data_IF_928448658963
#
_entry.id   IF_928448658963
#
_cell.length_a   1.000
_cell.length_b   1.000
_cell.length_c   1.000
_cell.angle_alpha   90.00
_cell.angle_beta   90.00
_cell.angle_gamma   90.00
#
_symmetry.space_group_name_H-M   'P 1'
#
loop_
_entity.id
_entity.type
_entity.pdbx_description
1 polymer ?
#
# COMPACT_ATOMS: atom_id res chain seq x y z
N UNK A 1 -31.55 -7.70 11.20
CA UNK A 1 -31.23 -8.98 10.64
C UNK A 1 -30.33 -8.31 9.73
N UNK A 2 -29.02 -8.38 9.67
CA UNK A 2 -28.00 -8.26 8.66
C UNK A 2 -28.01 -8.74 7.17
N UNK A 3 -28.17 -8.08 6.51
CA UNK A 3 -27.58 -8.81 5.02
C UNK A 3 -26.30 -8.67 4.79
N UNK A 4 -25.27 -9.07 4.03
CA UNK A 4 -23.97 -8.56 4.00
C UNK A 4 -23.96 -8.83 2.64
N UNK A 5 -23.64 -7.60 1.73
CA UNK A 5 -23.89 -7.83 0.17
C UNK A 5 -21.95 -7.74 0.33
N UNK A 6 -21.45 -9.06 -0.36
CA UNK A 6 -19.91 -9.28 -0.66
C UNK A 6 -19.55 -8.72 -1.77
N UNK A 7 -18.82 -7.75 -1.50
CA UNK A 7 -18.00 -6.91 -2.67
C UNK A 7 -16.72 -7.80 -3.20
N UNK A 8 -16.48 -8.93 -3.54
CA UNK A 8 -15.60 -9.84 -4.09
C UNK A 8 -14.10 -8.52 -4.50
N UNK A 9 -13.57 -8.11 -3.49
CA UNK A 9 -12.48 -7.22 -4.30
C UNK A 9 -11.26 -8.24 -3.83
N UNK A 10 -10.41 -8.84 -4.65
CA UNK A 10 -9.34 -9.82 -4.52
C UNK A 10 -8.45 -9.08 -4.27
N UNK A 11 -7.79 -8.49 -3.13
CA UNK A 11 -6.99 -8.04 -2.57
C UNK A 11 -5.66 -8.96 -2.35
N UNK A 12 -4.82 -9.47 -3.18
CA UNK A 12 -3.64 -10.44 -3.21
C UNK A 12 -2.89 -9.66 -2.04
N UNK A 13 -3.26 -9.98 -1.06
CA UNK A 13 -1.91 -9.78 0.09
C UNK A 13 -1.08 -10.39 -0.06
N UNK A 14 0.21 -10.01 -0.50
CA UNK A 14 1.37 -10.54 -0.17
C UNK A 14 1.94 -10.56 1.18
N UNK A 15 1.88 -11.56 1.37
CA UNK A 15 2.53 -11.62 2.82
C UNK A 15 3.64 -11.71 3.17
N UNK A 16 4.19 -10.89 3.28
CA UNK A 16 6.37 -10.54 3.45
C UNK A 16 6.51 -11.30 4.69
N UNK A 17 6.66 -12.73 4.49
CA UNK A 17 7.43 -13.58 5.72
C UNK A 17 8.56 -12.84 6.39
N UNK A 18 8.83 -12.21 7.07
CA UNK A 18 10.09 -11.92 7.66
C UNK A 18 11.22 -13.21 8.08
N UNK A 19 12.32 -13.37 7.38
CA UNK A 19 13.09 -14.47 7.54
C UNK A 19 14.37 -13.50 8.37
N UNK A 20 14.26 -14.11 9.46
CA UNK A 20 15.30 -13.65 10.07
C UNK A 20 16.69 -14.39 9.88
N UNK A 21 17.76 -13.44 9.53
CA UNK A 21 19.13 -13.37 9.17
C UNK A 21 19.64 -14.26 9.88
N UNK A 22 20.09 -15.34 9.98
CA UNK A 22 21.44 -16.13 10.50
C UNK A 22 22.46 -15.91 9.49
N UNK A 23 23.34 -15.40 10.37
CA UNK A 23 24.62 -14.91 9.31
C UNK A 23 25.32 -16.00 9.21
N UNK A 24 25.69 -16.31 7.89
CA UNK A 24 26.84 -17.27 7.79
C UNK A 24 28.05 -16.85 6.96
N UNK A 25 28.86 -17.43 6.82
CA UNK A 25 30.11 -16.61 6.49
C UNK A 25 30.28 -16.32 4.92
N UNK A 26 30.80 -15.82 4.56
CA UNK A 26 31.10 -15.23 3.30
C UNK A 26 31.83 -16.47 2.02
N UNK A 27 31.33 -16.79 1.35
CA UNK A 27 31.54 -18.01 0.24
C UNK A 27 31.71 -17.16 -1.06
N UNK A 28 32.69 -16.99 -1.32
CA UNK A 28 33.68 -16.14 -2.71
C UNK A 28 32.92 -16.22 -3.80
N UNK A 29 32.51 -15.41 -3.85
CA UNK A 29 31.46 -15.62 -5.41
C UNK A 29 32.21 -15.65 -7.21
N UNK A 30 31.87 -17.11 -7.00
CA UNK A 30 32.52 -17.63 -8.63
C UNK A 30 31.53 -16.66 -9.37
N UNK A 31 31.92 -16.33 -10.57
CA UNK A 31 31.19 -15.66 -11.52
C UNK A 31 30.44 -17.60 -12.10
N UNK A 32 29.34 -17.47 -12.48
CA UNK A 32 28.58 -18.39 -13.16
C UNK A 32 28.32 -17.75 -14.72
N UNK A 33 28.90 -19.08 -15.17
CA UNK A 33 29.50 -19.14 -16.69
C UNK A 33 27.73 -18.91 -16.97
N UNK A 34 27.23 -17.79 -17.93
CA UNK A 34 26.01 -17.98 -18.34
C UNK A 34 25.61 -19.37 -19.00
N UNK A 35 26.22 -20.36 -19.00
CA UNK A 35 26.14 -21.45 -19.94
C UNK A 35 26.28 -22.76 -18.55
N UNK A 36 25.76 -22.45 -17.53
CA UNK A 36 26.07 -23.59 -16.57
C UNK A 36 24.72 -24.23 -16.20
N UNK A 37 24.58 -25.21 -16.89
CA UNK A 37 23.07 -25.85 -17.45
C UNK A 37 22.97 -26.50 -15.72
N UNK A 38 21.84 -25.97 -15.01
CA UNK A 38 21.25 -26.98 -13.68
C UNK A 38 21.49 -28.26 -14.21
N UNK A 39 22.44 -29.63 -13.19
CA UNK A 39 22.54 -30.84 -13.47
C UNK A 39 21.13 -31.58 -13.66
N UNK A 40 21.57 -31.98 -14.94
CA UNK A 40 20.51 -32.15 -16.16
C UNK A 40 20.44 -34.10 -15.52
N UNK A 41 20.77 -34.63 -14.79
CA UNK A 41 20.88 -36.15 -14.24
C UNK A 41 21.48 -36.93 -15.10
N UNK A 42 22.12 -36.23 -16.30
CA UNK A 42 22.62 -37.03 -17.65
C UNK A 42 21.75 -37.24 -18.75
N UNK A 43 20.08 -36.73 -18.19
CA UNK A 43 19.10 -37.02 -19.09
C UNK A 43 19.24 -36.60 -21.07
N UNK A 44 19.25 -37.19 -21.92
CA UNK A 44 19.28 -36.00 -22.96
C UNK A 44 18.11 -35.70 -23.00
N UNK A 45 17.86 -34.35 -23.61
CA UNK A 45 16.97 -33.33 -24.35
C UNK A 45 15.53 -34.48 -24.72
N UNK A 46 16.06 -35.21 -25.74
CA UNK A 46 15.08 -35.63 -26.22
C UNK A 46 14.83 -37.37 -25.77
N UNK A 47 14.80 -37.48 -24.74
CA UNK A 47 14.47 -38.65 -23.64
C UNK A 47 13.19 -38.12 -22.77
N UNK A 48 12.24 -39.16 -23.76
CA UNK A 48 10.98 -39.62 -23.06
C UNK A 48 10.76 -39.33 -21.61
N UNK A 49 10.33 -38.51 -20.38
CA UNK A 49 10.03 -38.12 -19.18
C UNK A 49 8.95 -38.31 -19.06
N UNK A 50 8.07 -37.89 -19.80
CA UNK A 50 6.44 -38.35 -19.61
C UNK A 50 5.77 -39.03 -20.53
N UNK A 51 5.34 -40.37 -20.31
CA UNK A 51 4.41 -41.11 -21.45
C UNK A 51 3.05 -41.29 -21.27
N UNK A 52 2.01 -40.83 -21.45
CA UNK A 52 0.79 -41.28 -21.20
C UNK A 52 0.07 -41.76 -22.42
N UNK A 53 -0.54 -43.15 -21.98
CA UNK A 53 -1.29 -43.92 -23.02
C UNK A 53 -2.63 -43.55 -22.35
N UNK A 54 -3.15 -43.97 -23.91
CA UNK A 54 -4.69 -43.50 -24.24
C UNK A 54 -4.86 -41.73 -24.25
N UNK A 55 -3.68 -41.19 -24.49
CA UNK A 55 -4.00 -39.93 -24.63
C UNK A 55 -3.23 -39.32 -26.04
N UNK A 56 -3.94 -39.07 -26.96
CA UNK A 56 -3.93 -38.69 -28.24
C UNK A 56 -3.78 -37.90 -29.18
N UNK A 57 -2.06 -37.25 -29.78
CA UNK A 57 -2.02 -36.01 -30.17
C UNK A 57 -3.18 -36.23 -31.88
N UNK A 58 -4.13 -35.54 -31.37
CA UNK A 58 -5.08 -35.52 -32.75
C UNK A 58 -4.74 -34.60 -34.18
N UNK A 59 -3.56 -35.36 -34.91
CA UNK A 59 -4.05 -34.50 -36.01
C UNK A 59 -5.85 -34.15 -36.50
N UNK A 60 -6.30 -33.15 -36.92
CA UNK A 60 -7.86 -32.90 -36.63
C UNK A 60 -8.49 -34.13 -37.72
N UNK A 61 -7.90 -35.21 -38.62
CA UNK A 61 -8.69 -36.15 -39.00
C UNK A 61 -8.09 -37.41 -38.84
N UNK A 62 -7.84 -38.07 -37.51
CA UNK A 62 -7.49 -38.97 -37.45
C UNK A 62 -8.20 -40.37 -36.54
N UNK A 63 -8.18 -41.41 -37.53
CA UNK A 63 -9.33 -42.23 -37.07
C UNK A 63 -8.98 -43.33 -35.85
N UNK A 64 -7.53 -43.06 -35.23
CA UNK A 64 -6.96 -44.07 -34.36
C UNK A 64 -8.41 -43.92 -33.26
N UNK A 65 -8.02 -45.35 -32.00
CA UNK A 65 -8.70 -45.67 -30.86
C UNK A 65 -8.18 -45.34 -30.21
N UNK A 66 -8.45 -44.72 -28.93
CA UNK A 66 -8.13 -44.62 -27.75
C UNK A 66 -6.74 -45.31 -27.10
N UNK A 67 -7.51 -46.45 -27.41
CA UNK A 67 -6.10 -47.86 -26.57
C UNK A 67 -4.72 -47.71 -27.55
N UNK A 68 -4.87 -47.50 -28.60
CA UNK A 68 -3.74 -47.46 -29.10
C UNK A 68 -2.26 -46.32 -29.70
N UNK A 69 -3.02 -45.38 -28.69
CA UNK A 69 -2.26 -44.05 -29.24
C UNK A 69 -1.54 -43.49 -27.64
N UNK A 70 -0.31 -43.20 -27.73
CA UNK A 70 -0.10 -41.96 -26.46
C UNK A 70 0.87 -40.97 -27.01
N UNK A 71 0.93 -40.18 -25.75
CA UNK A 71 1.30 -39.00 -25.85
C UNK A 71 2.85 -39.14 -25.01
N UNK A 72 4.00 -38.72 -25.78
CA UNK A 72 5.05 -38.82 -25.52
C UNK A 72 5.76 -36.89 -25.21
N UNK A 73 6.21 -36.81 -23.93
CA UNK A 73 6.30 -35.68 -23.48
C UNK A 73 8.18 -35.73 -23.29
N UNK A 74 8.83 -35.39 -23.92
CA UNK A 74 10.41 -35.28 -23.16
C UNK A 74 10.92 -34.18 -22.53
N UNK A 75 12.20 -34.73 -22.11
CA UNK A 75 12.67 -33.80 -21.21
C UNK A 75 12.86 -32.24 -21.65
N UNK A 76 13.07 -31.42 -22.65
CA UNK A 76 13.06 -30.73 -23.68
C UNK A 76 11.99 -29.97 -23.17
N UNK A 77 10.62 -30.60 -24.28
CA UNK A 77 9.59 -30.07 -23.97
C UNK A 77 8.75 -29.68 -22.26
N UNK A 78 9.62 -30.61 -21.32
CA UNK A 78 8.88 -30.66 -20.28
C UNK A 78 9.33 -29.37 -19.71
N UNK A 79 10.76 -29.19 -19.66
CA UNK A 79 11.53 -28.08 -18.63
C UNK A 79 11.39 -27.20 -19.81
N UNK A 80 10.59 -26.91 -21.00
CA UNK A 80 9.94 -25.85 -20.99
C UNK A 80 8.98 -25.19 -20.55
N UNK A 81 7.68 -25.87 -20.50
CA UNK A 81 6.35 -25.50 -19.34
C UNK A 81 7.18 -25.39 -18.24
N UNK A 82 7.69 -26.14 -17.70
CA UNK A 82 8.25 -25.26 -15.99
C UNK A 82 8.88 -24.45 -15.95
N UNK A 83 9.69 -23.93 -17.02
CA UNK A 83 10.41 -22.91 -17.18
C UNK A 83 9.52 -21.56 -16.93
N UNK A 84 8.41 -22.25 -18.27
CA UNK A 84 7.71 -20.88 -18.46
C UNK A 84 6.96 -20.56 -16.99
N UNK A 85 6.66 -21.23 -15.63
CA UNK A 85 5.32 -21.59 -14.72
C UNK A 85 6.25 -20.98 -13.79
N UNK A 86 7.59 -21.61 -12.93
CA UNK A 86 9.25 -21.38 -12.38
C UNK A 86 10.21 -22.13 -12.69
N UNK A 87 10.53 -20.49 -13.55
CA UNK A 87 12.54 -21.48 -13.39
C UNK A 87 13.03 -21.90 -12.10
N UNK A 88 14.26 -22.53 -12.90
CA UNK A 88 14.72 -23.59 -11.75
C UNK A 88 13.92 -24.43 -10.35
N UNK A 89 12.99 -24.73 -10.98
CA UNK A 89 12.21 -25.85 -9.99
C UNK A 89 12.72 -26.75 -9.80
N UNK A 90 12.85 -27.08 -8.11
CA UNK A 90 13.24 -28.16 -7.48
C UNK A 90 12.74 -29.32 -7.91
N UNK A 91 13.86 -30.40 -7.81
CA UNK A 91 13.75 -32.00 -8.69
C UNK A 91 12.04 -32.51 -7.99
N UNK A 92 12.14 -32.73 -6.50
CA UNK A 92 10.51 -33.15 -5.85
C UNK A 92 9.50 -32.62 -6.20
N UNK A 93 9.80 -31.09 -6.93
CA UNK A 93 8.19 -30.42 -7.06
C UNK A 93 8.18 -30.42 -8.84
N UNK A 94 9.04 -31.08 -9.33
CA UNK A 94 9.02 -31.28 -10.94
C UNK A 94 8.15 -32.39 -10.78
N UNK A 95 8.10 -33.18 -10.30
CA UNK A 95 7.70 -34.75 -9.72
C UNK A 95 6.13 -34.03 -9.81
N UNK A 96 6.01 -33.69 -8.73
CA UNK A 96 4.21 -33.37 -8.45
C UNK A 96 3.82 -32.05 -9.46
N UNK A 97 4.33 -31.50 -9.99
CA UNK A 97 4.21 -30.53 -10.98
C UNK A 97 4.24 -31.35 -12.86
N UNK A 98 4.80 -32.58 -12.74
CA UNK A 98 4.34 -33.20 -13.79
C UNK A 98 2.95 -34.00 -13.42
N UNK A 99 2.85 -34.93 -12.47
CA UNK A 99 1.36 -35.47 -12.02
C UNK A 99 0.47 -34.57 -12.35
N UNK A 100 0.43 -32.89 -11.89
CA UNK A 100 -0.90 -32.31 -12.36
C UNK A 100 -0.66 -31.73 -13.68
N UNK A 101 -0.03 -31.80 -14.50
CA UNK A 101 0.31 -31.61 -15.90
C UNK A 101 -0.26 -32.54 -16.61
N UNK A 102 -0.40 -33.86 -16.59
CA UNK A 102 -0.99 -34.94 -16.70
C UNK A 102 -2.36 -35.15 -16.53
N UNK A 103 -2.26 -34.56 -15.51
CA UNK A 103 -4.29 -34.32 -15.09
C UNK A 103 -4.81 -33.47 -15.70
N UNK A 104 -3.91 -32.26 -16.46
CA UNK A 104 -4.21 -31.34 -17.04
C UNK A 104 -4.32 -32.11 -18.12
N UNK A 105 -3.50 -32.16 -18.99
CA UNK A 105 -3.68 -32.99 -20.09
C UNK A 105 -5.05 -33.74 -20.71
N UNK A 106 -4.88 -34.81 -19.55
CA UNK A 106 -6.60 -35.75 -19.81
C UNK A 106 -7.81 -34.87 -19.34
N UNK A 107 -7.81 -33.94 -18.77
CA UNK A 107 -9.20 -33.36 -18.76
C UNK A 107 -9.63 -31.77 -19.60
N UNK A 108 -8.18 -31.75 -20.13
CA UNK A 108 -8.68 -30.84 -21.37
C UNK A 108 -8.88 -31.78 -22.45
N UNK A 109 -8.36 -32.90 -22.86
CA UNK A 109 -9.00 -33.69 -23.79
C UNK A 109 -10.41 -34.15 -23.77
N UNK A 110 -10.34 -34.63 -22.17
CA UNK A 110 -12.16 -34.74 -21.86
C UNK A 110 -13.30 -34.02 -22.22
N UNK A 111 -12.45 -32.21 -22.17
CA UNK A 111 -13.55 -31.24 -22.57
C UNK A 111 -13.44 -30.52 -24.08
N UNK A 112 -12.12 -31.15 -24.48
CA UNK A 112 -12.54 -31.43 -26.21
C UNK A 112 -13.62 -32.16 -26.51
N UNK A 113 -13.52 -33.32 -25.82
CA UNK A 113 -14.18 -34.47 -26.51
C UNK A 113 -15.76 -34.39 -26.15
N UNK A 114 -16.27 -33.17 -25.11
CA UNK A 114 -17.52 -32.59 -24.73
C UNK A 114 -17.94 -31.34 -25.46
N UNK A 115 -16.69 -31.14 -26.47
CA UNK A 115 -16.92 -29.49 -27.29
C UNK A 115 -16.83 -28.78 -26.87
N UNK A 116 -16.16 -28.68 -24.93
CA UNK A 116 -16.58 -27.58 -23.91
C UNK A 116 -15.09 -26.01 -25.04
N UNK A 117 -14.61 -26.26 -25.63
CA UNK A 117 -13.44 -25.42 -26.16
C UNK A 117 -14.08 -24.98 -27.84
N UNK A 118 -14.93 -25.17 -28.17
CA UNK A 118 -15.59 -24.92 -29.15
C UNK A 118 -16.74 -23.77 -29.52
N UNK A 119 -17.10 -23.57 -28.17
CA UNK A 119 -18.20 -22.33 -28.06
C UNK A 119 -17.59 -20.78 -27.63
N UNK A 120 -18.12 -20.09 -27.53
CA UNK A 120 -17.84 -18.36 -28.42
C UNK A 120 -17.84 -18.04 -27.03
N UNK A 121 -18.02 -18.39 -25.97
CA UNK A 121 -17.80 -18.23 -24.29
C UNK A 121 -16.39 -18.80 -24.13
N UNK A 122 -16.12 -20.14 -24.31
CA UNK A 122 -14.72 -20.03 -24.66
C UNK A 122 -13.67 -19.54 -25.13
N UNK A 123 -13.63 -18.56 -26.28
CA UNK A 123 -12.71 -17.95 -27.23
C UNK A 123 -12.89 -16.54 -26.26
N UNK A 124 -13.63 -15.96 -25.73
CA UNK A 124 -13.58 -14.83 -25.22
C UNK A 124 -13.21 -14.93 -23.73
N UNK A 125 -13.35 -15.90 -23.06
CA UNK A 125 -12.43 -16.16 -22.15
C UNK A 125 -11.34 -16.35 -22.04
N UNK A 126 -10.57 -17.16 -23.44
CA UNK A 126 -9.16 -17.47 -23.72
C UNK A 126 -8.39 -16.02 -24.13
N UNK A 127 -8.83 -14.93 -24.78
CA UNK A 127 -8.89 -13.86 -24.86
C UNK A 127 -8.50 -13.29 -24.22
N UNK A 128 -9.39 -13.93 -23.19
CA UNK A 128 -9.10 -12.28 -21.71
C UNK A 128 -7.98 -13.16 -20.68
N UNK A 129 -7.88 -14.66 -20.80
CA UNK A 129 -6.49 -15.23 -20.11
C UNK A 129 -5.36 -14.28 -20.96
N UNK A 130 -5.54 -14.51 -21.95
CA UNK A 130 -4.12 -13.75 -23.03
C UNK A 130 -3.98 -12.36 -22.43
N UNK A 131 -4.98 -11.50 -22.31
CA UNK A 131 -5.02 -10.23 -21.65
C UNK A 131 -4.24 -10.12 -20.73
N UNK A 132 -4.86 -10.51 -19.55
CA UNK A 132 -4.38 -10.72 -18.11
C UNK A 132 -3.03 -11.17 -18.01
N UNK A 133 -2.74 -12.52 -18.74
CA UNK A 133 -0.59 -13.00 -19.19
C UNK A 133 0.20 -11.51 -19.20
N UNK A 134 -0.80 -11.03 -20.68
CA UNK A 134 0.57 -9.99 -21.48
C UNK A 134 0.17 -8.48 -20.02
N UNK A 135 -0.32 -8.21 -19.70
CA UNK A 135 -0.89 -7.54 -18.53
C UNK A 135 0.34 -7.91 -17.29
N UNK A 136 0.30 -8.70 -16.89
CA UNK A 136 1.03 -9.43 -15.58
C UNK A 136 2.70 -9.47 -16.83
N UNK A 137 3.19 -9.53 -17.40
CA UNK A 137 4.46 -9.68 -18.07
C UNK A 137 4.75 -7.91 -18.28
N UNK A 138 3.54 -7.28 -18.24
CA UNK A 138 4.55 -5.98 -19.06
C UNK A 138 4.49 -5.58 -17.46
N UNK A 139 3.59 -5.57 -16.65
CA UNK A 139 4.00 -5.27 -15.09
C UNK A 139 5.24 -5.51 -14.31
N UNK A 140 5.12 -6.30 -14.93
CA UNK A 140 6.64 -7.31 -14.13
C UNK A 140 7.65 -6.84 -14.71
N UNK A 141 8.02 -6.70 -16.43
CA UNK A 141 9.33 -5.98 -16.86
C UNK A 141 9.34 -4.59 -16.06
N UNK A 142 8.35 -3.76 -16.55
CA UNK A 142 8.01 -2.30 -16.00
C UNK A 142 8.77 -2.34 -14.37
N UNK A 143 8.77 -2.94 -13.58
CA UNK A 143 8.94 -3.35 -12.32
C UNK A 143 10.83 -3.59 -12.13
N UNK A 144 10.93 -4.42 -13.30
CA UNK A 144 12.14 -5.13 -13.46
C UNK A 144 12.85 -3.48 -13.92
N UNK A 145 12.51 -2.26 -14.75
CA UNK A 145 13.25 -1.36 -15.50
C UNK A 145 13.08 -0.49 -14.32
N UNK A 146 12.61 -0.40 -13.00
CA UNK A 146 12.45 0.73 -12.37
C UNK A 146 13.28 0.30 -11.19
N UNK A 147 13.84 -1.16 -11.18
CA UNK A 147 15.03 -1.37 -10.04
C UNK A 147 16.24 -1.05 -10.47
N UNK A 148 16.39 -0.61 -12.32
CA UNK A 148 17.67 -0.13 -12.36
C UNK A 148 17.78 1.52 -12.33
N UNK A 149 17.83 1.96 -11.08
CA UNK A 149 17.96 3.54 -10.47
C UNK A 149 19.47 3.65 -10.89
N UNK A 150 19.81 4.67 -11.34
CA UNK A 150 21.35 5.06 -11.62
C UNK A 150 21.94 5.57 -10.36
N UNK A 151 23.42 5.77 -10.04
CA UNK A 151 23.78 6.42 -9.22
C UNK A 151 23.75 8.20 -9.29
N UNK A 152 23.81 8.36 -10.73
CA UNK A 152 23.75 9.85 -10.73
C UNK A 152 22.03 10.17 -10.64
N UNK A 153 21.11 9.55 -10.91
CA UNK A 153 19.43 9.77 -10.29
C UNK A 153 19.69 9.60 -9.02
N UNK A 154 20.64 9.35 -7.84
CA UNK A 154 20.23 9.02 -6.55
C UNK A 154 21.07 10.33 -6.35
N UNK A 155 22.07 10.97 -6.99
CA UNK A 155 22.93 11.99 -6.15
C UNK A 155 22.11 12.77 -7.02
N UNK A 156 21.52 13.30 -7.96
CA UNK A 156 20.91 14.38 -8.18
C UNK A 156 19.72 14.77 -7.86
N UNK A 157 18.99 13.84 -7.02
CA UNK A 157 17.80 13.38 -6.43
C UNK A 157 18.24 14.12 -5.22
N UNK A 158 19.47 13.71 -4.37
CA UNK A 158 19.85 14.36 -2.88
C UNK A 158 20.30 15.51 -3.17
N UNK A 159 20.82 16.16 -4.05
CA UNK A 159 21.24 17.15 -4.34
C UNK A 159 19.89 18.39 -4.11
N UNK A 160 18.67 17.91 -5.34
CA UNK A 160 17.37 18.72 -5.57
C UNK A 160 16.96 18.54 -4.11
N UNK A 161 16.97 18.05 -3.14
CA UNK A 161 16.24 17.36 -2.14
C UNK A 161 16.93 17.59 -0.67
N UNK A 162 18.23 17.48 -0.36
CA UNK A 162 18.71 17.64 0.23
C UNK A 162 18.12 18.24 1.83
N UNK A 163 17.54 19.48 1.55
CA UNK A 163 16.16 19.81 2.74
C UNK A 163 15.29 19.42 3.43
N UNK A 164 14.71 18.17 2.88
CA UNK A 164 13.93 16.92 3.32
C UNK A 164 14.80 15.88 4.13
N UNK A 165 15.99 16.12 3.88
CA UNK A 165 16.77 14.55 4.52
C UNK A 165 17.36 15.49 5.82
N UNK A 166 16.70 16.77 6.16
CA UNK A 166 17.48 17.23 7.72
C UNK A 166 16.58 16.01 8.68
N UNK A 167 17.68 15.95 9.58
CA UNK A 167 17.37 15.45 11.05
C UNK A 167 16.82 17.11 11.87
N UNK A 168 16.26 17.08 13.25
CA UNK A 168 16.49 17.41 14.21
C UNK A 168 16.13 16.74 15.41
N UNK A 169 17.08 17.50 16.34
CA UNK A 169 17.10 16.96 18.36
C UNK A 169 16.60 18.45 18.46
N UNK A 170 14.80 18.21 19.73
CA UNK A 170 14.54 19.54 20.30
C UNK A 170 14.31 18.88 21.41
N UNK A 171 13.86 20.01 22.43
CA UNK A 171 12.67 19.69 23.14
C UNK A 171 11.65 20.27 23.11
N UNK A 172 10.57 19.69 23.63
CA UNK A 172 8.87 20.28 22.78
C UNK A 172 7.78 20.14 24.46
N UNK A 173 7.14 21.11 24.65
CA UNK A 173 6.59 21.26 25.38
C UNK A 173 5.20 20.75 24.40
N UNK A 174 4.15 19.94 24.87
CA UNK A 174 2.55 19.55 24.46
C UNK A 174 1.94 20.28 25.55
N UNK A 175 1.07 20.91 25.76
CA UNK A 175 -0.31 21.72 25.80
C UNK A 175 -1.65 21.40 25.58
N UNK A 176 -2.09 20.48 25.89
CA UNK A 176 -3.62 20.17 26.16
C UNK A 176 -4.46 21.35 25.22
N UNK A 177 -5.11 21.01 24.72
CA UNK A 177 -6.37 21.73 23.51
C UNK A 177 -7.02 22.62 24.39
N UNK A 178 -7.46 21.65 25.47
CA UNK A 178 -8.85 21.93 27.16
C UNK A 178 -8.17 21.02 27.99
N UNK A 179 -8.77 21.55 29.23
CA UNK A 179 -8.86 20.96 30.45
C UNK A 179 -10.03 19.72 30.35
N UNK A 180 -9.06 19.13 31.28
CA UNK A 180 -10.49 17.69 31.39
C UNK A 180 -11.60 18.24 31.80
N UNK A 181 -12.91 18.51 31.47
CA UNK A 181 -13.78 19.05 31.84
C UNK A 181 -14.64 17.64 32.81
N UNK A 182 -15.24 17.76 33.79
CA UNK A 182 -15.66 16.65 34.32
C UNK A 182 -17.52 17.49 33.58
N UNK A 183 -17.94 16.31 33.19
CA UNK A 183 -19.28 16.38 33.32
C UNK A 183 -20.02 16.03 33.69
N UNK A 184 -21.31 16.10 34.14
CA UNK A 184 -22.18 15.70 35.18
C UNK A 184 -23.00 14.82 33.87
N UNK A 185 -23.35 13.79 35.24
CA UNK A 185 -24.53 12.63 34.27
C UNK A 185 -25.07 12.76 33.53
N UNK A 186 -25.77 13.88 33.45
CA UNK A 186 -26.59 14.29 32.40
C UNK A 186 -26.13 15.10 31.17
N UNK A 187 -25.45 15.51 31.53
CA UNK A 187 -24.68 16.69 30.36
C UNK A 187 -24.14 15.86 29.16
N UNK A 188 -24.89 16.13 27.88
CA UNK A 188 -24.63 15.24 26.87
C UNK A 188 -23.50 16.23 25.97
N UNK A 189 -22.29 15.86 25.24
CA UNK A 189 -21.18 16.30 24.85
C UNK A 189 -21.91 17.81 23.71
N UNK A 190 -23.17 17.44 23.18
CA UNK A 190 -23.85 18.33 22.48
C UNK A 190 -24.05 19.75 23.26
N UNK A 191 -24.65 19.82 24.36
CA UNK A 191 -25.03 20.71 24.66
C UNK A 191 -24.51 21.85 24.93
N UNK A 192 -25.11 23.32 25.05
CA UNK A 192 -24.69 24.46 24.56
C UNK A 192 -23.83 25.03 25.52
N UNK A 193 -24.17 25.06 27.19
CA UNK A 193 -23.15 25.17 28.01
C UNK A 193 -21.72 24.25 28.34
N UNK A 194 -21.95 23.20 27.76
CA UNK A 194 -20.59 21.94 27.21
C UNK A 194 -19.60 22.57 26.64
N UNK A 195 -20.36 23.57 25.35
CA UNK A 195 -19.84 23.99 24.17
C UNK A 195 -19.06 25.04 25.03
N UNK A 196 -19.79 25.87 25.78
CA UNK A 196 -19.15 26.93 25.74
C UNK A 196 -18.05 26.95 26.94
N UNK A 197 -18.15 25.49 28.05
CA UNK A 197 -17.48 25.63 28.92
C UNK A 197 -15.86 24.91 28.25
N UNK A 198 -15.73 24.27 26.85
CA UNK A 198 -15.03 23.88 25.93
C UNK A 198 -14.28 25.35 25.28
N UNK A 199 -14.91 25.79 25.14
CA UNK A 199 -14.18 27.24 24.19
C UNK A 199 -13.77 27.60 25.61
N UNK A 200 -14.37 28.00 26.52
CA UNK A 200 -13.72 29.02 27.46
C UNK A 200 -12.25 28.16 27.87
N UNK A 201 -12.52 27.05 28.14
CA UNK A 201 -11.14 26.01 28.28
C UNK A 201 -9.90 26.10 27.29
N UNK A 202 -10.29 26.25 25.65
CA UNK A 202 -9.50 26.27 25.16
C UNK A 202 -9.09 27.94 24.95
N UNK A 203 -9.18 28.57 25.55
CA UNK A 203 -8.79 29.79 25.18
C UNK A 203 -7.60 30.07 26.20
N UNK A 204 -8.29 29.49 27.38
CA UNK A 204 -7.43 29.37 28.52
C UNK A 204 -6.60 28.62 28.68
N UNK A 205 -6.04 27.45 27.81
CA UNK A 205 -4.85 26.63 27.67
C UNK A 205 -4.55 27.16 26.62
N UNK A 206 -4.98 28.19 25.32
CA UNK A 206 -4.26 29.00 24.58
C UNK A 206 -3.39 29.82 25.20
N UNK A 207 -3.79 30.57 26.30
CA UNK A 207 -3.21 31.38 27.24
C UNK A 207 -2.02 30.91 28.04
N UNK A 208 -1.99 29.49 28.94
CA UNK A 208 -1.21 29.34 29.15
C UNK A 208 -0.18 28.54 28.10
N UNK A 209 -0.36 28.02 26.91
CA UNK A 209 0.37 27.81 25.76
C UNK A 209 1.28 28.99 25.70
N UNK A 210 1.23 30.72 25.41
CA UNK A 210 1.69 31.51 25.26
C UNK A 210 2.71 32.07 26.45
N UNK A 211 1.91 31.75 27.66
CA UNK A 211 3.09 32.29 29.21
C UNK A 211 4.44 31.20 29.10
N UNK A 212 3.55 29.94 28.51
CA UNK A 212 5.11 28.76 28.91
C UNK A 212 6.09 28.87 27.48
N UNK A 213 5.21 29.31 26.68
CA UNK A 213 6.27 29.85 25.55
C UNK A 213 7.24 31.12 25.60
N UNK A 214 6.61 32.14 26.59
CA UNK A 214 7.25 32.82 27.02
C UNK A 214 8.80 32.92 28.12
N UNK A 215 8.28 31.72 28.70
CA UNK A 215 8.96 31.19 30.05
C UNK A 215 10.46 30.19 29.67
N UNK A 216 9.90 29.44 28.67
CA UNK A 216 10.56 28.80 27.95
C UNK A 216 12.15 29.56 26.75
N UNK A 217 11.41 30.77 26.47
CA UNK A 217 12.36 31.73 26.31
C UNK A 217 12.79 32.26 26.70
N UNK A 218 12.66 32.63 27.91
CA UNK A 218 13.32 32.90 29.20
C UNK A 218 14.63 31.96 30.04
N UNK A 219 14.43 30.73 29.28
CA UNK A 219 15.32 29.50 29.78
C UNK A 219 14.87 28.74 30.52
N UNK A 220 13.44 28.87 30.98
CA UNK A 220 13.22 27.76 32.00
C UNK A 220 13.29 26.44 31.33
N UNK A 221 13.17 25.48 32.57
CA UNK A 221 13.50 23.88 32.09
C UNK A 221 11.89 23.36 31.28
N UNK A 222 12.25 22.52 30.44
CA UNK A 222 10.89 22.38 29.65
C UNK A 222 9.97 20.99 30.46
N UNK A 223 11.19 20.13 30.62
CA UNK A 223 10.31 19.05 31.58
C UNK A 223 9.58 20.10 32.74
N UNK A 224 10.01 21.30 33.64
CA UNK A 224 8.75 21.77 34.71
C UNK A 224 7.52 22.42 33.80
N UNK A 225 8.13 22.83 32.76
CA UNK A 225 6.55 23.73 32.01
C UNK A 225 5.92 22.60 31.43
N UNK A 226 6.57 21.35 30.75
CA UNK A 226 5.43 20.59 30.57
C UNK A 226 4.48 20.18 31.72
N UNK A 227 5.09 19.45 32.72
CA UNK A 227 4.67 19.30 34.09
C UNK A 227 3.40 20.11 34.34
N UNK A 228 3.59 21.68 33.97
CA UNK A 228 2.59 22.80 35.00
C UNK A 228 1.13 22.44 33.48
N UNK A 229 2.26 22.26 32.43
CA UNK A 229 0.95 22.42 31.20
C UNK A 229 0.00 21.07 31.17
N UNK A 230 0.25 20.08 32.28
CA UNK A 230 -0.68 19.17 32.26
C UNK A 230 -1.40 18.96 33.88
N UNK A 231 -0.48 20.18 34.79
CA UNK A 231 -1.06 20.15 35.68
C UNK A 231 -2.42 21.04 35.98
N UNK A 232 -2.10 21.98 34.89
CA UNK A 232 -3.36 22.90 34.43
C UNK A 232 -4.15 22.61 33.74
N UNK A 233 -4.28 21.47 32.57
CA UNK A 233 -5.02 20.78 31.99
C UNK A 233 -5.66 20.31 33.00
N UNK A 234 -5.71 19.77 33.92
CA UNK A 234 -6.38 19.00 35.08
C UNK A 234 -5.84 17.28 34.62
N UNK A 235 -4.71 17.17 34.06
CA UNK A 235 -4.08 15.86 33.45
C UNK A 235 -3.36 15.31 34.59
N UNK A 236 -3.38 14.25 35.16
CA UNK A 236 -2.70 13.07 35.71
C UNK A 236 -1.36 12.16 35.31
N UNK A 237 -1.34 13.18 34.20
CA UNK A 237 0.05 12.33 33.73
C UNK A 237 0.98 13.36 34.32
N UNK A 238 2.65 12.73 33.96
CA UNK A 238 3.74 12.92 34.48
C UNK A 238 4.37 13.23 33.32
N UNK A 239 5.07 14.50 33.29
CA UNK A 239 6.28 14.74 32.72
C UNK A 239 7.77 13.99 32.85
N UNK A 240 7.88 13.01 31.92
CA UNK A 240 8.83 12.41 32.25
C UNK A 240 10.22 12.16 30.20
N UNK A 241 9.46 12.88 29.53
CA UNK A 241 10.49 12.88 28.99
C UNK A 241 9.78 14.14 28.02
N UNK A 242 10.45 15.23 28.09
CA UNK A 242 10.53 16.48 26.69
C UNK A 242 11.43 16.42 25.04
N UNK A 243 12.56 15.51 25.33
CA UNK A 243 13.74 15.73 24.55
C UNK A 243 13.35 14.39 23.49
N UNK A 244 13.52 15.21 22.19
CA UNK A 244 13.31 13.92 20.71
C UNK A 244 14.81 14.18 20.13
N UNK A 245 15.37 13.35 19.71
CA UNK A 245 16.79 13.08 19.10
C UNK A 245 16.29 12.86 18.01
N UNK A 246 17.14 13.32 16.86
CA UNK A 246 17.29 12.98 14.96
C UNK A 246 16.05 12.59 14.45
N UNK A 247 14.90 13.28 15.00
CA UNK A 247 13.56 13.09 14.09
C UNK A 247 13.95 13.72 12.88
N UNK A 248 13.65 12.84 12.20
CA UNK A 248 13.15 12.84 10.68
C UNK A 248 12.68 14.01 9.96
N UNK A 249 12.47 14.76 9.07
CA UNK A 249 11.83 16.03 8.56
C UNK A 249 10.43 15.59 8.20
N UNK A 250 10.19 14.63 7.82
CA UNK A 250 8.96 13.77 7.71
C UNK A 250 7.88 13.17 8.70
N UNK A 251 8.61 13.40 9.87
CA UNK A 251 8.04 12.85 11.29
C UNK A 251 7.37 14.21 12.31
N UNK A 252 7.64 15.25 11.91
CA UNK A 252 7.42 16.08 12.15
C UNK A 252 5.72 16.89 11.28
N UNK A 253 4.97 17.33 11.93
CA UNK A 253 3.66 17.95 11.67
C UNK A 253 4.43 18.65 10.44
N UNK A 254 3.43 19.22 9.05
CA UNK A 254 3.55 20.26 8.27
C UNK A 254 3.44 21.32 8.88
N UNK A 255 2.37 21.15 9.74
CA UNK A 255 2.32 22.80 11.22
C UNK A 255 3.21 23.26 11.17
N UNK A 256 4.03 22.43 11.89
CA UNK A 256 5.26 22.90 12.44
C UNK A 256 6.65 22.87 11.97
N UNK A 257 6.82 22.49 10.30
CA UNK A 257 7.71 22.35 10.00
C UNK A 257 8.91 23.64 10.01
N UNK A 258 8.08 24.53 10.32
CA UNK A 258 9.16 25.99 10.49
C UNK A 258 10.38 26.42 11.91
N UNK A 259 9.77 24.74 12.47
CA UNK A 259 11.03 24.77 13.29
C UNK A 259 12.44 24.32 12.55
N UNK A 260 12.46 23.86 11.67
CA UNK A 260 13.53 23.41 10.41
C UNK A 260 14.25 25.21 10.48
N UNK A 261 13.82 26.27 10.16
CA UNK A 261 14.09 27.96 10.14
C UNK A 261 14.80 28.05 11.29
N UNK A 262 14.81 27.59 12.34
CA UNK A 262 15.42 27.99 13.72
C UNK A 262 16.41 27.74 14.41
N UNK A 263 17.28 28.92 14.73
CA UNK A 263 18.79 28.61 15.10
C UNK A 263 18.66 27.58 16.77
N UNK A 264 20.02 26.62 16.88
CA UNK A 264 20.15 25.66 17.70
C UNK A 264 19.39 26.76 19.34
N UNK A 265 19.23 26.35 20.18
CA UNK A 265 18.39 26.81 21.51
C UNK A 265 17.29 28.00 20.93
N UNK A 266 16.91 28.04 20.06
CA UNK A 266 15.86 29.33 19.66
C UNK A 266 14.48 28.29 20.36
N UNK A 267 13.26 29.12 20.45
CA UNK A 267 12.32 28.25 20.89
C UNK A 267 11.14 29.10 20.09
N UNK A 268 10.60 28.11 19.80
CA UNK A 268 9.36 27.98 18.78
C UNK A 268 8.32 29.41 18.66
N UNK A 269 7.70 29.39 17.77
CA UNK A 269 5.92 30.44 18.21
C UNK A 269 5.28 29.17 18.46
N UNK A 270 4.16 29.40 19.36
CA UNK A 270 3.39 28.32 19.47
C UNK A 270 2.55 27.70 18.56
N UNK A 271 2.55 26.54 18.06
CA UNK A 271 2.05 25.51 16.81
C UNK A 271 1.11 25.13 17.34
N UNK A 272 -0.22 24.76 16.91
CA UNK A 272 -1.49 24.52 16.96
C UNK A 272 -2.19 23.11 16.39
N UNK A 273 -2.75 22.43 16.72
CA UNK A 273 -3.57 21.80 15.78
C UNK A 273 -5.24 21.61 17.06
N UNK A 274 -5.69 20.51 16.22
CA UNK A 274 -7.14 19.94 17.10
C UNK A 274 -6.51 19.10 18.28
N UNK A 275 -5.49 18.77 18.23
CA UNK A 275 -5.60 18.25 19.97
C UNK A 275 -4.77 18.78 21.13
N UNK A 276 -3.61 19.93 20.44
CA UNK A 276 -3.10 21.11 21.71
C UNK A 276 -2.21 21.84 21.22
N UNK A 277 -1.57 22.14 21.95
CA UNK A 277 -0.88 23.33 21.44
C UNK A 277 1.08 22.70 21.30
N UNK A 278 1.99 23.07 20.63
CA UNK A 278 3.26 22.25 20.58
C UNK A 278 4.31 23.53 21.03
N UNK A 279 5.35 23.83 21.70
CA UNK A 279 6.33 24.68 21.86
C UNK A 279 7.37 23.92 21.54
N UNK A 280 8.27 24.06 20.60
CA UNK A 280 9.89 23.46 20.56
C UNK A 280 10.81 24.17 21.01
N UNK A 281 12.02 23.78 21.74
CA UNK A 281 13.03 24.30 21.37
C UNK A 281 14.24 23.75 20.78
N UNK A 282 14.79 24.27 19.72
CA UNK A 282 15.79 23.17 18.97
C UNK A 282 16.81 23.35 19.51
N UNK A 283 17.54 21.93 19.53
CA UNK A 283 18.85 21.20 20.28
C UNK A 283 20.16 21.75 19.15
N UNK A 284 20.01 20.82 17.88
CA UNK A 284 20.40 20.50 17.03
C UNK A 284 19.40 20.20 15.48
N UNK A 285 19.96 20.89 14.41
CA UNK A 285 19.69 20.41 13.19
C UNK A 285 20.59 19.69 12.24
N UNK A 286 20.79 18.75 11.85
CA UNK A 286 21.41 17.99 10.89
C UNK A 286 21.73 17.79 9.18
N UNK A 287 21.90 17.66 8.62
CA UNK A 287 21.72 17.30 7.58
C UNK A 287 22.70 15.80 6.97
N UNK A 288 21.43 14.75 7.10
CA UNK A 288 21.62 13.17 6.45
C UNK A 288 22.72 13.39 5.56
N UNK A 289 24.01 12.56 5.43
CA UNK A 289 24.48 12.00 4.70
C UNK A 289 23.74 11.06 3.54
N UNK A 290 23.99 12.07 2.08
CA UNK A 290 23.74 10.48 1.17
C UNK A 290 23.81 9.47 1.74
N UNK A 291 25.21 8.93 2.19
CA UNK A 291 25.19 7.33 2.11
C UNK A 291 24.65 6.77 3.50
N UNK A 292 23.58 7.61 4.39
CA UNK A 292 22.59 6.90 5.00
C UNK A 292 21.55 6.95 4.66
N UNK A 293 20.57 8.24 3.43
CA UNK A 293 19.48 8.02 2.89
C UNK A 293 19.55 7.21 1.12
N UNK A 294 20.86 6.87 1.06
CA UNK A 294 21.09 6.36 -0.47
C UNK A 294 19.68 5.34 -0.96
N UNK A 295 19.31 4.28 0.20
CA UNK A 295 18.44 2.99 0.17
C UNK A 295 17.19 4.22 -0.19
N UNK A 296 16.63 4.60 0.71
CA UNK A 296 15.75 5.17 0.68
C UNK A 296 15.14 6.18 -0.27
N UNK A 297 15.95 6.74 -1.15
CA UNK A 297 15.95 7.43 -2.38
C UNK A 297 15.78 6.32 -3.33
N UNK A 298 16.67 5.29 -3.68
CA UNK A 298 16.87 4.98 -4.71
C UNK A 298 15.25 4.17 -4.20
N UNK A 299 14.72 3.90 -3.68
CA UNK A 299 13.49 2.92 -3.56
C UNK A 299 12.03 4.39 -3.73
N UNK A 300 12.43 5.64 -3.06
CA UNK A 300 11.09 6.53 -3.71
C UNK A 300 11.58 6.28 -5.20
N UNK A 301 12.94 6.60 -5.71
CA UNK A 301 12.71 6.77 -7.37
C UNK A 301 12.27 5.48 -8.40
N UNK A 302 12.17 4.55 -7.73
CA UNK A 302 12.05 3.31 -8.17
C UNK A 302 9.96 3.29 -8.21
N UNK A 303 9.74 3.55 -6.77
CA UNK A 303 8.27 4.20 -6.91
C UNK A 303 8.00 4.87 -8.07
N UNK A 304 8.38 6.34 -7.65
CA UNK A 304 8.18 7.52 -8.56
C UNK A 304 8.39 6.86 -10.30
N UNK A 305 9.03 5.91 -10.30
CA UNK A 305 9.56 5.58 -12.06
C UNK A 305 8.06 4.62 -12.24
N UNK A 306 7.65 3.72 -11.47
CA UNK A 306 6.59 3.01 -11.60
C UNK A 306 5.49 4.03 -11.83
N UNK A 307 5.38 4.63 -10.90
CA UNK A 307 3.89 5.69 -11.39
C UNK A 307 3.89 6.25 -12.40
N UNK A 308 4.78 6.94 -12.70
CA UNK A 308 4.58 7.68 -13.94
C UNK A 308 5.30 7.04 -15.03
N UNK A 309 5.22 6.29 -15.13
CA UNK A 309 5.19 5.21 -16.37
C UNK A 309 3.28 4.87 -16.05
N UNK A 310 2.86 4.23 -15.18
CA UNK A 310 1.54 4.22 -15.10
C UNK A 310 0.40 5.38 -15.26
N UNK A 311 0.67 6.60 -14.72
CA UNK A 311 0.05 7.55 -15.40
C UNK A 311 0.47 8.26 -16.52
N UNK A 312 1.49 7.81 -17.28
CA UNK A 312 1.88 8.27 -18.87
C UNK A 312 0.93 6.99 -19.07
N UNK A 313 0.72 5.84 -19.23
CA UNK A 313 -0.10 4.72 -19.98
C UNK A 313 -1.85 5.35 -20.37
N UNK A 314 -2.17 5.35 -18.72
CA UNK A 314 -3.67 5.77 -18.36
C UNK A 314 -3.67 7.07 -19.07
N UNK A 315 -3.15 7.69 -19.13
CA UNK A 315 -2.91 9.65 -20.29
C UNK A 315 -2.88 9.54 -21.50
N UNK A 316 -2.13 8.06 -22.36
CA UNK A 316 -2.20 7.81 -23.86
C UNK A 316 -3.31 7.16 -23.93
N UNK A 317 -4.01 7.06 -23.29
CA UNK A 317 -5.57 6.33 -24.08
C UNK A 317 -6.67 7.87 -23.19
N UNK A 318 -7.80 7.75 -24.18
CA UNK A 318 -8.85 8.77 -23.99
C UNK A 318 -10.17 7.81 -23.91
N UNK A 319 -10.32 7.33 -22.38
CA UNK A 319 -11.67 6.84 -22.33
C UNK A 319 -12.91 7.31 -21.79
N UNK A 320 -13.80 6.54 -22.26
CA UNK A 320 -15.43 7.01 -22.36
C UNK A 320 -16.52 5.65 -22.26
N UNK A 321 -17.08 6.23 -21.34
CA UNK A 321 -18.45 4.86 -20.55
C UNK A 321 -19.62 6.03 -21.37
N UNK A 322 -20.45 4.63 -20.91
CA UNK A 322 -21.68 5.35 -21.55
C UNK A 322 -22.23 4.82 -20.17
N UNK A 323 -23.19 5.82 -19.89
CA UNK A 323 -23.48 5.98 -18.19
C UNK A 323 -25.09 5.52 -18.29
N UNK A 324 -25.40 5.25 -19.16
CA UNK A 324 -26.68 4.37 -19.13
C UNK A 324 -26.39 2.77 -19.04
N UNK A 325 -25.35 2.00 -19.27
CA UNK A 325 -25.00 1.03 -19.11
C UNK A 325 -24.50 0.96 -18.09
N UNK A 326 -23.70 1.95 -17.64
CA UNK A 326 -22.98 1.59 -16.12
C UNK A 326 -23.99 1.80 -15.29
N UNK A 327 -24.92 2.84 -15.33
CA UNK A 327 -25.64 3.21 -14.24
C UNK A 327 -26.19 1.89 -13.21
N UNK A 328 -25.95 2.07 -11.81
CA UNK A 328 -26.25 0.90 -10.69
C UNK A 328 -27.49 1.02 -10.70
N UNK A 329 -28.91 0.22 -10.64
CA UNK A 329 -29.77 0.44 -10.09
C UNK A 329 -30.01 1.16 -8.92
N UNK A 330 -30.63 1.99 -8.73
CA UNK A 330 -30.98 2.91 -7.41
C UNK A 330 -31.86 1.62 -6.72
N UNK A 331 -31.17 1.52 -5.69
CA UNK A 331 -31.82 0.59 -4.00
C UNK A 331 -32.93 0.61 -4.63
N UNK A 332 -34.00 -0.32 -3.99
CA UNK A 332 -34.96 -0.52 -4.27
C UNK A 332 -35.82 0.39 -2.64
N UNK A 333 -36.67 1.31 -3.03
CA UNK A 333 -36.68 1.91 -2.15
C UNK A 333 -38.25 1.14 -1.16
N UNK A 334 -37.37 0.88 0.17
CA UNK A 334 -38.26 0.05 0.83
C UNK A 334 -39.55 1.39 1.14
N UNK A 335 -40.88 1.31 0.56
CA UNK A 335 -42.14 1.79 0.33
C UNK A 335 -42.06 1.50 1.94
N UNK A 336 -42.26 2.58 3.38
CA UNK A 336 -42.28 2.19 4.68
C UNK A 336 -43.65 2.00 4.67
N UNK A 337 -45.14 1.19 5.05
CA UNK A 337 -46.12 0.90 5.23
C UNK A 337 -46.13 2.00 6.57
N UNK A 338 -46.92 3.12 6.31
CA UNK A 338 -47.46 3.41 7.47
C UNK A 338 -46.65 4.96 8.32
N UNK A 339 -46.30 5.85 7.29
CA UNK A 339 -46.05 6.94 8.56
C UNK A 339 -47.06 8.45 7.45
N UNK A 340 -47.80 8.86 8.69
CA UNK A 340 -48.45 10.15 8.27
C UNK A 340 -47.49 10.93 6.92
N UNK A 341 -48.60 11.26 6.32
CA UNK A 341 -47.83 12.32 4.86
C UNK A 341 -48.10 13.59 4.87
N UNK A 342 -46.71 14.30 5.38
CA UNK A 342 -46.57 15.85 5.23
C UNK A 342 -47.53 16.03 4.28
N UNK A 343 -49.01 17.07 4.86
CA UNK A 343 -49.63 17.83 3.98
C UNK A 343 -49.26 19.19 3.11
N UNK A 344 -48.47 18.86 1.73
CA UNK A 344 -48.27 19.79 1.35
C UNK A 344 -49.49 21.35 1.66
N UNK A 345 -48.85 22.30 2.07
CA UNK A 345 -49.40 23.73 1.93
C UNK A 345 -49.04 24.40 1.05
N UNK A 346 -49.86 24.50 -0.16
CA UNK A 346 -49.55 25.56 -1.51
C UNK A 346 -49.35 26.75 -1.03
N UNK A 347 -48.44 27.24 -1.81
CA UNK A 347 -48.14 28.52 -1.23
C UNK A 347 -48.97 29.71 -2.55
N UNK A 348 -49.70 30.79 -1.30
CA UNK A 348 -50.88 31.53 -1.62
C UNK A 348 -50.49 32.68 -2.08
N UNK A 349 -50.61 32.88 -3.91
CA UNK A 349 -50.27 34.01 -4.83
C UNK A 349 -50.48 35.35 -3.71
N UNK A 350 -49.76 36.39 -3.83
CA UNK A 350 -50.65 37.85 -3.34
C UNK A 350 -50.50 38.53 -4.39
N UNK A 351 -52.02 38.87 -4.60
CA UNK A 351 -52.91 39.58 -5.78
C UNK A 351 -52.25 40.85 -5.61
N UNK A 352 -52.36 41.73 -6.83
CA UNK A 352 -51.96 42.99 -7.01
C UNK A 352 -53.08 43.62 -7.03
N UNK A 353 -52.90 44.84 -6.24
CA UNK A 353 -53.94 45.83 -6.26
C UNK A 353 -52.75 47.16 -6.20
#
# INVERSE_FOLDING_TARGET
MKSILNGVVCLLLLAVVAQSQTTAPALKSRASDPNELVPNNGVSPDTPVITVQGLCERPANSSATPSDCSTVITRAEFEKVIDAVQPNMPPAQKKQFANQYVMALLLAEKAHEMGLDQGPEFTERLQLARLQLLEREAAQQMQKDAQNVSESAINDYYQQHAADYKTISFERIYVPKQKQIETGANEKPNDADVQKKREASEAEMKEEADKLRSRAAAGEDFLKLQQEAYDTAGSKMKANNVKMENMAKNSIPTTDAAIFDLKKGEVSQVFSDPTGYRIYKVLEITDEPLTKVHDQIAQSLRTQTIKTTFDSLQKSAKTTYDDAYFATPAPPSLKNPGGPQPQATSPTTPGKK
#
